data_IF_684350944964
#
_entry.id   IF_684350944964
#
_cell.length_a   1.000
_cell.length_b   1.000
_cell.length_c   1.000
_cell.angle_alpha   90.00
_cell.angle_beta   90.00
_cell.angle_gamma   90.00
#
_symmetry.space_group_name_H-M   'P 1'
#
loop_
_entity.id
_entity.type
_entity.pdbx_description
1 polymer ?
#
# COMPACT_ATOMS: atom_id res chain seq x y z
N UNK A 1 -24.30 -2.97 15.35
CA UNK A 1 -25.11 -2.22 14.14
C UNK A 1 -24.55 -3.12 13.00
N UNK A 2 -25.24 -3.40 12.36
CA UNK A 2 -24.56 -4.23 10.85
C UNK A 2 -24.33 -2.79 10.56
N UNK A 3 -22.97 -3.76 9.44
CA UNK A 3 -21.85 -2.91 9.02
C UNK A 3 -22.63 -2.70 7.66
N UNK A 4 -23.08 -1.60 7.45
CA UNK A 4 -23.65 -0.99 5.90
C UNK A 4 -22.74 -0.90 5.13
N UNK A 5 -22.47 -1.59 3.71
CA UNK A 5 -21.83 -1.78 2.49
C UNK A 5 -22.11 -0.39 2.41
N UNK A 6 -20.87 0.19 1.71
CA UNK A 6 -21.75 1.17 0.31
C UNK A 6 -22.21 0.54 -0.57
N UNK A 7 -23.87 1.08 -1.37
CA UNK A 7 -24.25 0.26 -2.39
C UNK A 7 -23.09 0.95 -3.35
N UNK A 8 -23.00 -0.44 -3.98
CA UNK A 8 -22.37 -1.14 -5.64
C UNK A 8 -20.70 -0.72 -5.54
N UNK A 9 -20.00 -0.65 -3.75
CA UNK A 9 -18.75 0.12 -3.72
C UNK A 9 -18.15 -1.82 -3.71
N UNK A 10 -17.34 -1.97 -4.76
CA UNK A 10 -16.22 -3.08 -5.57
C UNK A 10 -15.06 -3.31 -5.66
N UNK A 11 -14.13 -2.21 -5.50
CA UNK A 11 -12.94 -2.10 -5.71
C UNK A 11 -11.83 -2.26 -4.41
N UNK A 12 -12.28 -3.86 -4.34
CA UNK A 12 -11.41 -4.52 -3.22
C UNK A 12 -11.52 -5.88 -3.33
N UNK A 13 -10.36 -6.79 -3.04
CA UNK A 13 -10.11 -8.28 -3.35
C UNK A 13 -9.79 -8.35 -1.30
N UNK A 14 -10.30 -9.29 -0.51
CA UNK A 14 -10.60 -10.27 0.22
C UNK A 14 -11.00 -11.36 0.09
N UNK A 15 -10.55 -12.34 1.25
CA UNK A 15 -11.34 -13.30 1.63
C UNK A 15 -12.88 -13.76 1.75
N UNK A 16 -13.16 -12.92 2.65
CA UNK A 16 -14.68 -12.94 3.37
C UNK A 16 -15.06 -11.87 3.82
N UNK A 17 -16.25 -11.03 3.37
CA UNK A 17 -16.36 -9.90 3.55
C UNK A 17 -17.58 -10.10 4.90
N UNK A 18 -17.41 -11.53 5.34
CA UNK A 18 -18.69 -11.91 6.44
C UNK A 18 -17.94 -11.62 7.32
N UNK A 19 -16.62 -11.59 7.33
CA UNK A 19 -15.66 -11.67 8.72
C UNK A 19 -15.83 -9.97 9.27
N UNK A 20 -16.46 -8.68 8.34
CA UNK A 20 -16.03 -7.52 8.88
C UNK A 20 -16.76 -7.09 10.29
N UNK A 21 -17.54 -7.89 10.97
CA UNK A 21 -18.46 -7.69 11.64
C UNK A 21 -17.93 -7.81 12.60
N UNK A 22 -16.74 -9.24 12.49
CA UNK A 22 -15.70 -9.21 13.89
C UNK A 22 -14.53 -8.27 13.70
N UNK A 23 -13.93 -8.34 12.51
CA UNK A 23 -12.81 -7.05 12.68
C UNK A 23 -13.12 -5.48 13.02
N UNK A 24 -14.43 -5.15 12.82
CA UNK A 24 -14.96 -4.30 13.66
C UNK A 24 -14.79 -4.02 14.77
N UNK A 25 -14.97 -4.99 15.60
CA UNK A 25 -15.01 -5.21 16.87
C UNK A 25 -13.39 -5.03 17.61
N UNK A 26 -12.34 -6.02 16.93
CA UNK A 26 -11.31 -6.09 17.07
C UNK A 26 -10.24 -5.15 16.73
N UNK A 27 -10.59 -4.04 15.81
CA UNK A 27 -9.61 -2.60 15.52
C UNK A 27 -10.82 -1.65 16.68
N UNK A 28 -11.40 -1.81 17.19
CA UNK A 28 -12.08 -0.75 18.10
C UNK A 28 -11.38 -1.06 19.63
N UNK A 29 -10.72 -2.45 19.55
CA UNK A 29 -9.86 -2.68 20.48
C UNK A 29 -8.75 -2.30 20.34
N UNK A 30 -8.23 -2.23 19.01
CA UNK A 30 -6.73 -2.04 18.72
C UNK A 30 -6.77 -0.04 19.03
N UNK A 31 -7.79 0.36 18.51
CA UNK A 31 -7.75 1.80 18.62
C UNK A 31 -7.89 2.42 20.17
N UNK A 32 -8.38 1.39 20.80
CA UNK A 32 -7.42 1.49 22.64
C UNK A 32 -6.21 1.38 23.20
N UNK A 33 -5.71 0.68 22.33
CA UNK A 33 -4.07 0.30 22.11
C UNK A 33 -2.79 0.95 21.46
N UNK A 34 -3.54 2.11 20.82
CA UNK A 34 -2.85 3.22 19.67
C UNK A 34 -3.10 4.09 20.20
N UNK A 35 -3.01 4.73 21.44
CA UNK A 35 -3.27 6.08 21.88
C UNK A 35 -2.80 7.56 21.50
N UNK A 36 -1.42 7.14 21.20
CA UNK A 36 -0.48 7.78 20.08
C UNK A 36 -1.42 8.67 18.83
N UNK A 37 -1.39 7.39 18.02
CA UNK A 37 -2.38 7.56 16.71
C UNK A 37 -3.33 8.02 16.83
N UNK A 38 -4.58 7.96 17.79
CA UNK A 38 -5.91 8.39 18.08
C UNK A 38 -5.73 9.68 18.36
N UNK A 39 -4.33 10.10 19.74
CA UNK A 39 -4.68 11.74 19.91
C UNK A 39 -4.23 12.45 18.29
N UNK A 40 -3.42 11.99 17.76
CA UNK A 40 -3.04 12.75 16.29
C UNK A 40 -4.50 12.82 15.77
N UNK A 41 -5.18 11.31 14.92
CA UNK A 41 -6.39 11.57 15.03
C UNK A 41 -7.08 13.09 15.30
N UNK A 42 -7.81 12.81 16.75
CA UNK A 42 -8.22 13.21 17.03
C UNK A 42 -8.28 15.40 17.33
N UNK A 43 -6.59 15.54 17.09
CA UNK A 43 -6.26 16.67 16.85
C UNK A 43 -6.29 16.84 15.48
N UNK A 44 -6.24 16.27 14.66
CA UNK A 44 -5.62 16.91 13.61
C UNK A 44 -7.24 16.49 12.61
N UNK A 45 -8.07 15.37 12.63
CA UNK A 45 -9.65 15.25 11.86
C UNK A 45 -9.66 16.37 11.18
N UNK A 46 -9.93 17.74 12.08
CA UNK A 46 -10.73 18.78 11.87
C UNK A 46 -9.74 19.87 10.77
N UNK A 47 -8.75 19.57 10.37
CA UNK A 47 -7.67 20.81 9.60
C UNK A 47 -7.58 19.97 8.04
N UNK A 48 -7.67 18.40 8.36
CA UNK A 48 -7.57 17.30 7.23
C UNK A 48 -6.36 17.68 6.40
N UNK A 49 -4.85 17.59 6.94
CA UNK A 49 -3.52 18.09 7.10
C UNK A 49 -2.93 17.63 5.51
N UNK A 50 -3.91 16.22 5.66
CA UNK A 50 -3.68 14.95 4.35
C UNK A 50 -4.53 15.32 3.07
N UNK A 51 -4.85 16.58 3.31
CA UNK A 51 -5.84 16.86 2.11
C UNK A 51 -5.91 16.79 0.91
N UNK A 52 -5.89 15.62 -0.34
CA UNK A 52 -5.29 15.71 -1.60
C UNK A 52 -4.06 14.84 -1.86
N UNK A 53 -3.84 14.29 -0.34
CA UNK A 53 -2.83 13.34 -0.45
C UNK A 53 -3.33 11.96 -1.08
N UNK A 54 -3.33 11.25 -1.82
CA UNK A 54 -3.34 9.92 -2.67
C UNK A 54 -1.73 8.50 -2.48
N UNK A 55 -2.54 8.10 -1.12
CA UNK A 55 -1.46 7.20 -0.45
C UNK A 55 -1.47 5.53 -1.44
N UNK A 56 -1.00 5.17 -1.68
CA UNK A 56 -0.71 3.82 -2.18
C UNK A 56 0.09 3.35 -0.73
N UNK A 57 -0.39 2.34 -0.34
CA UNK A 57 -0.03 1.85 1.05
C UNK A 57 0.05 0.19 0.70
N UNK A 58 1.30 -0.50 0.81
CA UNK A 58 1.87 -1.59 1.29
C UNK A 58 2.58 -1.93 2.43
N UNK A 59 1.61 -2.53 3.67
CA UNK A 59 1.71 -2.87 5.02
C UNK A 59 1.32 -3.88 5.32
N UNK A 60 1.38 -4.49 5.94
CA UNK A 60 0.92 -5.66 6.65
C UNK A 60 -1.12 -5.33 6.95
N UNK A 61 -1.87 -6.22 6.19
CA UNK A 61 -2.71 -5.31 6.69
C UNK A 61 -3.68 -6.19 7.60
N UNK A 62 -2.99 -5.90 9.14
CA UNK A 62 -3.94 -6.06 10.34
C UNK A 62 -4.92 -5.27 10.92
N UNK A 63 -5.33 -5.37 12.32
CA UNK A 63 -6.30 -4.69 12.97
C UNK A 63 -5.56 -3.19 13.31
N UNK A 64 -4.37 -3.56 13.34
CA UNK A 64 -3.45 -2.15 13.82
C UNK A 64 -3.16 -1.20 12.55
N UNK A 65 -3.16 -1.82 11.31
CA UNK A 65 -3.14 -0.93 9.94
C UNK A 65 -4.38 -0.85 9.30
N UNK A 66 -6.10 -1.14 9.85
CA UNK A 66 -7.06 -0.71 9.93
C UNK A 66 -7.33 0.61 10.92
N UNK A 67 -6.61 0.53 11.86
CA UNK A 67 -6.55 1.88 12.72
C UNK A 67 -5.54 3.05 11.85
N UNK A 68 -4.94 2.81 11.13
CA UNK A 68 -3.56 3.53 10.40
C UNK A 68 -4.62 4.06 9.20
N UNK A 69 -5.26 3.54 8.57
CA UNK A 69 -5.96 3.30 7.34
C UNK A 69 -7.28 4.55 7.96
N UNK A 70 -8.07 4.20 8.66
CA UNK A 70 -8.87 4.67 9.11
C UNK A 70 -8.61 6.25 9.75
N UNK A 71 -7.32 6.32 10.08
CA UNK A 71 -6.74 7.74 10.87
C UNK A 71 -6.14 8.69 9.60
N UNK A 72 -5.69 7.93 8.38
CA UNK A 72 -5.19 8.73 7.27
C UNK A 72 -6.32 9.37 6.35
N UNK A 73 -7.92 8.33 6.69
CA UNK A 73 -9.16 8.80 6.20
C UNK A 73 -9.60 10.37 6.26
N UNK A 74 -9.83 10.21 7.97
CA UNK A 74 -10.17 11.11 8.92
C UNK A 74 -8.87 12.28 9.07
N UNK A 75 -8.17 12.43 8.56
CA UNK A 75 -7.07 13.76 8.20
C UNK A 75 -7.23 14.31 6.66
N UNK A 76 -7.91 13.33 5.66
CA UNK A 76 -8.24 13.70 4.50
C UNK A 76 -7.69 13.35 3.52
N UNK A 77 -7.05 12.39 3.50
CA UNK A 77 -6.39 11.11 2.35
C UNK A 77 -6.91 10.49 1.90
N UNK A 78 -7.08 10.04 0.22
CA UNK A 78 -7.04 8.78 -0.19
C UNK A 78 -6.70 8.03 -0.41
N UNK A 79 -7.25 6.89 -0.18
CA UNK A 79 -5.88 5.71 0.67
C UNK A 79 -6.29 4.74 -0.28
N UNK A 80 -5.63 3.57 -0.53
CA UNK A 80 -5.57 2.26 -1.13
C UNK A 80 -4.89 1.38 -0.60
N UNK A 81 -4.86 0.17 -0.34
CA UNK A 81 -4.31 -0.50 0.16
C UNK A 81 -3.68 -2.12 -0.51
N UNK A 82 -2.73 -2.82 -0.04
CA UNK A 82 -2.50 -3.99 -0.41
C UNK A 82 -1.48 -4.43 1.11
N UNK A 83 -1.32 -5.69 1.25
CA UNK A 83 -0.47 -6.16 2.24
C UNK A 83 1.19 -6.51 1.26
N UNK A 84 1.76 -5.91 2.50
CA UNK A 84 3.44 -5.88 2.26
C UNK A 84 4.41 -7.70 2.05
N UNK A 85 3.37 -8.54 2.80
CA UNK A 85 3.16 -9.93 2.77
C UNK A 85 2.28 -11.23 2.71
N UNK A 86 2.47 -12.11 1.69
CA UNK A 86 1.02 -13.24 1.37
C UNK A 86 0.31 -13.62 2.50
N UNK A 87 1.11 -13.84 3.76
CA UNK A 87 0.92 -14.73 4.81
C UNK A 87 0.84 -13.37 6.29
N UNK A 88 0.36 -12.55 6.35
CA UNK A 88 0.35 -11.54 7.33
C UNK A 88 -1.22 -10.61 7.41
N UNK A 89 -1.75 -11.04 6.18
CA UNK A 89 -2.92 -10.07 6.43
C UNK A 89 -3.87 -11.06 7.48
N UNK A 90 -4.90 -10.03 8.28
CA UNK A 90 -6.08 -10.47 9.12
C UNK A 90 -7.20 -10.47 7.72
N UNK A 91 -7.71 -11.18 7.85
CA UNK A 91 -8.97 -11.32 7.13
C UNK A 91 -10.12 -10.61 7.32
N UNK A 92 -10.39 -10.30 8.40
CA UNK A 92 -11.45 -9.56 9.43
C UNK A 92 -11.22 -8.48 9.61
N UNK A 93 -10.12 -8.06 9.38
CA UNK A 93 -9.19 -6.49 9.47
C UNK A 93 -9.40 -5.96 8.01
N UNK A 94 -8.92 -7.25 6.50
CA UNK A 94 -9.37 -6.52 5.17
C UNK A 94 -11.00 -6.39 5.10
N UNK A 95 -11.67 -7.42 5.88
CA UNK A 95 -13.26 -7.44 5.46
C UNK A 95 -13.34 -5.82 6.11
N UNK A 96 -13.53 -5.66 6.89
CA UNK A 96 -13.75 -4.43 7.65
C UNK A 96 -13.99 -3.04 7.19
N UNK A 97 -12.50 -3.47 6.47
CA UNK A 97 -12.06 -2.03 5.87
C UNK A 97 -12.49 -1.89 4.08
N UNK A 98 -12.78 -3.21 3.75
CA UNK A 98 -13.88 -3.22 2.48
C UNK A 98 -15.19 -2.62 2.58
N UNK A 99 -15.42 -3.46 3.67
CA UNK A 99 -17.28 -2.62 3.93
C UNK A 99 -16.87 -1.25 4.24
N UNK A 100 -16.04 -1.00 4.70
CA UNK A 100 -16.01 0.59 5.23
C UNK A 100 -15.75 1.94 3.64
N UNK A 101 -15.69 0.88 3.05
CA UNK A 101 -15.63 1.76 1.29
C UNK A 101 -14.15 2.01 0.93
N UNK A 102 -13.27 1.23 1.82
CA UNK A 102 -11.96 1.86 0.99
C UNK A 102 -11.32 0.68 0.17
N UNK A 103 -10.61 0.91 -1.01
CA UNK A 103 -10.00 -0.26 -1.58
C UNK A 103 -8.79 -0.76 -0.81
N UNK A 104 -9.09 -2.25 -0.76
CA UNK A 104 -8.15 -3.02 -0.01
C UNK A 104 -8.32 -4.07 -1.09
N UNK A 105 -6.52 -4.60 -1.28
CA UNK A 105 -6.41 -5.75 -1.93
C UNK A 105 -5.50 -6.78 -0.78
N UNK A 106 -6.10 -7.37 -0.19
CA UNK A 106 -5.50 -8.24 0.59
C UNK A 106 -6.38 -10.08 1.01
N UNK A 107 -5.77 -11.03 1.06
CA UNK A 107 -6.06 -11.85 2.28
C UNK A 107 -5.39 -12.99 2.38
N UNK A 108 -5.31 -13.58 3.78
CA UNK A 108 -3.82 -14.55 3.99
C UNK A 108 -3.93 -15.80 3.10
N UNK A 109 -2.82 -15.93 2.57
CA UNK A 109 -2.41 -16.74 1.99
C UNK A 109 -2.67 -16.45 0.52
N UNK A 110 -2.71 -15.56 -0.17
CA UNK A 110 -2.65 -14.93 -1.89
C UNK A 110 -0.98 -15.51 -2.38
N UNK A 111 -1.30 -15.41 -3.78
CA UNK A 111 -0.45 -16.46 -4.00
C UNK A 111 1.23 -15.46 -4.46
N UNK A 112 1.88 -15.31 -5.03
CA UNK A 112 2.82 -14.54 -5.54
C UNK A 112 2.58 -13.34 -6.76
N UNK A 113 1.44 -14.34 -7.50
CA UNK A 113 1.33 -13.55 -8.74
C UNK A 113 0.03 -12.24 -8.06
N UNK A 114 -1.12 -13.17 -7.14
CA UNK A 114 -1.92 -12.10 -6.76
C UNK A 114 -1.12 -10.85 -5.74
N UNK A 115 -0.30 -11.46 -5.23
CA UNK A 115 0.57 -10.19 -4.47
C UNK A 115 0.83 -9.04 -4.97
N UNK A 116 1.53 -9.17 -6.73
CA UNK A 116 1.95 -8.43 -7.45
C UNK A 116 0.75 -7.69 -8.49
N UNK A 117 -0.39 -8.42 -8.20
CA UNK A 117 -1.75 -7.81 -9.07
C UNK A 117 -1.67 -6.67 -7.92
N UNK A 118 -1.91 -7.00 -6.77
CA UNK A 118 -2.44 -6.03 -5.39
C UNK A 118 -1.74 -4.74 -5.57
N UNK A 119 -0.64 -5.20 -5.54
CA UNK A 119 0.63 -4.03 -5.16
C UNK A 119 0.75 -3.35 -6.92
N UNK A 120 -0.08 -3.41 -7.88
CA UNK A 120 -0.38 -2.44 -9.25
C UNK A 120 -1.78 -1.86 -8.72
N UNK A 121 -2.91 -2.84 -8.19
CA UNK A 121 -3.44 -2.23 -7.79
C UNK A 121 -4.27 -1.11 -6.92
N UNK A 122 -3.21 -1.05 -5.98
CA UNK A 122 -3.04 0.00 -4.90
C UNK A 122 -2.37 1.29 -5.93
N UNK A 123 -1.56 1.61 -7.23
CA UNK A 123 -1.15 2.71 -7.85
C UNK A 123 -2.33 2.63 -9.07
N UNK A 124 -3.19 2.47 -8.95
CA UNK A 124 -4.27 2.54 -9.79
C UNK A 124 -5.85 3.79 -9.10
N UNK A 125 -6.24 4.72 -9.50
CA UNK A 125 -7.64 5.26 -8.96
C UNK A 125 -8.53 4.77 -10.10
N UNK A 126 -9.77 4.54 -9.87
CA UNK A 126 -10.82 4.39 -10.93
C UNK A 126 -11.19 5.37 -11.23
N UNK A 127 -10.56 7.23 -11.45
CA UNK A 127 -10.83 7.96 -11.53
C UNK A 127 -9.75 8.12 -13.08
N UNK A 128 -8.61 7.45 -12.94
CA UNK A 128 -7.43 7.66 -13.77
C UNK A 128 -6.11 8.06 -13.00
N UNK A 129 -6.83 8.20 -11.92
CA UNK A 129 -5.30 9.29 -11.10
C UNK A 129 -4.45 7.78 -10.50
N UNK A 130 -3.28 8.62 -10.23
CA UNK A 130 -2.22 8.02 -9.64
C UNK A 130 -1.88 8.52 -8.39
N UNK A 131 -1.02 7.57 -7.47
CA UNK A 131 -0.64 7.62 -6.21
C UNK A 131 0.06 9.27 -6.18
N UNK A 132 0.07 10.04 -5.29
CA UNK A 132 1.51 10.50 -4.68
C UNK A 132 2.23 10.99 -3.89
N UNK A 133 1.78 9.59 -2.85
CA UNK A 133 2.69 9.60 -1.54
C UNK A 133 2.53 7.78 -1.95
N UNK A 134 3.46 6.88 -1.13
CA UNK A 134 3.70 5.67 -0.98
C UNK A 134 3.88 5.67 0.71
N UNK A 135 3.23 4.08 0.94
CA UNK A 135 3.51 4.07 2.71
C UNK A 135 4.13 2.59 2.58
N UNK A 136 5.34 2.40 2.25
CA UNK A 136 6.09 0.82 2.33
C UNK A 136 6.52 0.04 3.41
N UNK A 137 6.53 -0.93 3.12
CA UNK A 137 6.77 -2.02 4.23
C UNK A 137 7.51 -3.02 3.16
N UNK A 138 9.07 -2.80 3.12
CA UNK A 138 10.32 -3.85 2.59
C UNK A 138 10.33 -3.22 1.58
N UNK A 139 9.92 -1.99 0.57
CA UNK A 139 9.97 -1.29 -0.23
C UNK A 139 9.46 -2.26 -1.41
N UNK A 140 8.63 -2.88 -1.37
CA UNK A 140 8.34 -3.68 -2.70
C UNK A 140 7.30 -2.76 -3.60
N UNK A 141 6.56 -1.49 -3.06
CA UNK A 141 5.69 -1.12 -3.61
C UNK A 141 6.47 0.03 -4.68
N UNK A 142 7.70 0.58 -3.94
CA UNK A 142 8.91 1.39 -4.74
C UNK A 142 9.78 0.68 -5.43
N UNK A 143 10.23 -0.47 -4.99
CA UNK A 143 10.67 -1.49 -5.92
C UNK A 143 10.08 -1.72 -7.06
N UNK A 144 8.38 -1.75 -7.36
CA UNK A 144 7.46 -2.42 -8.63
C UNK A 144 7.40 -1.05 -9.63
N UNK A 145 7.51 0.46 -9.08
CA UNK A 145 7.15 1.69 -9.63
C UNK A 145 8.86 1.63 -10.46
N UNK A 146 9.93 1.74 -9.61
CA UNK A 146 11.03 2.14 -10.10
C UNK A 146 11.76 1.17 -10.97
N UNK A 147 11.35 0.38 -11.13
CA UNK A 147 12.23 -1.25 -11.71
C UNK A 147 11.00 -1.10 -13.05
N UNK A 148 9.47 -0.73 -12.52
CA UNK A 148 8.91 -0.65 -14.05
C UNK A 148 9.58 0.07 -14.77
N UNK A 149 9.55 1.69 -14.65
CA UNK A 149 9.82 2.53 -14.76
C UNK A 149 11.42 2.41 -15.63
N UNK A 150 12.13 2.16 -15.12
CA UNK A 150 13.42 1.57 -16.11
C UNK A 150 13.10 0.33 -17.31
N UNK A 151 12.41 -0.70 -16.93
CA UNK A 151 12.02 -1.72 -17.80
C UNK A 151 11.21 -0.67 -18.85
N UNK A 152 10.34 0.22 -18.53
CA UNK A 152 9.86 1.14 -19.73
C UNK A 152 11.07 1.29 -21.63
N UNK A 153 12.23 1.77 -20.22
CA UNK A 153 13.49 2.55 -21.25
C UNK A 153 13.91 0.90 -21.54
N UNK A 154 14.35 0.30 -20.94
CA UNK A 154 15.11 -1.02 -21.36
C UNK A 154 14.59 -2.53 -20.62
N UNK A 155 13.46 -2.57 -21.69
CA UNK A 155 13.35 -4.15 -21.29
C UNK A 155 13.40 -5.27 -20.92
N UNK A 156 15.25 -5.52 -21.26
CA UNK A 156 16.00 -6.46 -21.21
C UNK A 156 16.28 -6.57 -19.29
N UNK A 157 15.69 -5.78 -18.75
CA UNK A 157 16.44 -5.83 -17.48
C UNK A 157 15.63 -6.52 -16.38
N UNK A 158 14.63 -7.07 -17.23
CA UNK A 158 13.81 -7.96 -16.25
C UNK A 158 13.28 -9.62 -17.82
N UNK A 159 14.38 -9.67 -17.81
CA UNK A 159 14.54 -10.70 -18.60
C UNK A 159 14.98 -11.90 -18.27
N UNK A 160 16.20 -11.75 -17.40
CA UNK A 160 16.67 -13.21 -16.84
C UNK A 160 16.61 -12.81 -14.66
N UNK A 161 15.18 -13.23 -14.37
CA UNK A 161 14.79 -13.51 -13.35
C UNK A 161 15.90 -14.78 -12.00
N UNK A 162 16.60 -14.29 -11.47
CA UNK A 162 17.36 -15.27 -10.24
C UNK A 162 16.75 -15.49 -9.12
N UNK A 163 15.43 -15.39 -8.92
CA UNK A 163 14.35 -16.49 -7.95
C UNK A 163 12.99 -16.73 -8.48
N UNK A 164 12.43 -17.20 -7.76
CA UNK A 164 11.04 -17.13 -8.17
C UNK A 164 9.78 -16.06 -7.81
N UNK A 165 10.68 -15.26 -6.49
CA UNK A 165 9.63 -14.06 -6.27
C UNK A 165 10.21 -12.90 -7.54
N UNK A 166 11.40 -12.95 -7.94
CA UNK A 166 11.70 -12.16 -9.00
C UNK A 166 10.56 -12.52 -10.31
N UNK A 167 10.62 -13.38 -10.85
CA UNK A 167 10.04 -14.25 -11.82
C UNK A 167 8.15 -13.77 -11.87
N UNK A 168 8.09 -13.81 -10.79
CA UNK A 168 6.62 -13.15 -10.38
C UNK A 168 6.33 -11.51 -10.87
N UNK A 169 7.16 -11.30 -10.02
CA UNK A 169 7.93 -9.26 -10.13
C UNK A 169 7.93 -8.96 -11.94
N UNK A 170 8.81 -9.81 -12.64
CA UNK A 170 8.99 -9.48 -13.91
C UNK A 170 8.10 -9.73 -14.67
N UNK A 171 7.13 -11.09 -14.61
CA UNK A 171 5.97 -11.03 -15.29
C UNK A 171 5.11 -10.20 -15.45
N UNK A 172 4.52 -10.04 -14.02
CA UNK A 172 3.19 -8.84 -13.45
C UNK A 172 3.96 -7.03 -14.25
N UNK A 173 5.73 -7.17 -14.59
CA UNK A 173 5.61 -6.25 -14.87
C UNK A 173 5.40 -6.17 -16.59
N UNK A 174 6.44 -7.00 -16.76
CA UNK A 174 5.49 -7.27 -18.82
C UNK A 174 4.28 -7.38 -19.15
N UNK A 175 3.72 -7.98 -17.88
CA UNK A 175 2.26 -7.52 -18.68
C UNK A 175 1.59 -6.18 -18.62
N UNK A 176 1.94 -5.99 -17.62
CA UNK A 176 1.47 -4.35 -17.40
C UNK A 176 2.21 -3.39 -18.58
N UNK A 177 3.34 -3.32 -18.79
CA UNK A 177 4.16 -3.10 -19.69
C UNK A 177 3.35 -3.10 -21.03
N UNK A 178 3.18 -4.03 -21.66
CA UNK A 178 2.04 -4.75 -22.50
C UNK A 178 0.66 -3.97 -22.41
N UNK A 179 -0.16 -3.93 -21.71
CA UNK A 179 -1.81 -3.48 -21.24
C UNK A 179 -1.60 -2.06 -21.18
N UNK A 180 -0.43 -1.20 -20.49
CA UNK A 180 -0.72 0.22 -20.31
C UNK A 180 0.74 0.69 -20.30
N UNK A 181 1.23 0.73 -21.70
CA UNK A 181 2.54 1.26 -21.68
C UNK A 181 2.64 2.92 -21.72
N UNK A 182 4.00 3.30 -20.52
CA UNK A 182 3.98 4.79 -19.82
C UNK A 182 2.95 4.74 -18.51
N UNK A 183 2.54 3.83 -17.91
CA UNK A 183 2.16 3.19 -16.92
C UNK A 183 3.35 4.06 -15.59
N UNK A 184 4.02 3.39 -15.42
CA UNK A 184 5.28 3.30 -14.30
C UNK A 184 5.70 4.98 -14.27
N UNK A 185 6.47 5.60 -15.45
CA UNK A 185 6.90 6.55 -15.80
C UNK A 185 5.67 7.71 -15.42
N UNK A 186 4.69 8.00 -15.78
CA UNK A 186 3.61 8.54 -15.06
C UNK A 186 3.39 8.58 -13.79
N UNK A 187 3.26 6.94 -13.09
CA UNK A 187 3.14 7.22 -11.44
C UNK A 187 4.65 7.68 -10.83
N UNK A 188 5.48 7.56 -11.77
CA UNK A 188 6.79 8.05 -11.12
C UNK A 188 6.86 9.83 -10.59
N UNK A 189 6.38 10.15 -11.95
CA UNK A 189 6.23 11.55 -12.25
C UNK A 189 5.17 12.49 -11.22
N UNK A 190 4.65 11.71 -10.45
CA UNK A 190 3.48 12.29 -9.68
C UNK A 190 4.03 11.79 -7.96
N UNK A 191 4.88 11.05 -8.18
CA UNK A 191 5.34 10.23 -6.48
C UNK A 191 6.27 11.64 -6.01
N UNK A 192 5.32 12.07 -4.72
CA UNK A 192 6.35 13.15 -4.09
C UNK A 192 7.47 13.14 -2.94
N UNK A 193 7.11 11.84 -2.16
CA UNK A 193 7.55 10.82 -1.75
C UNK A 193 7.35 9.41 -1.17
N UNK A 194 8.06 9.00 0.06
CA UNK A 194 7.77 7.26 0.45
C UNK A 194 8.48 7.57 1.55
N UNK A 195 7.81 6.68 2.40
CA UNK A 195 7.83 6.58 4.09
C UNK A 195 8.16 4.68 4.18
N UNK A 196 8.97 4.81 4.69
CA UNK A 196 9.43 3.01 5.17
C UNK A 196 9.48 2.61 6.37
N UNK A 197 8.75 1.83 6.60
CA UNK A 197 8.46 1.01 7.84
C UNK A 197 9.56 0.05 8.35
N UNK A 198 10.45 -0.64 7.64
CA UNK A 198 11.26 -1.93 8.45
C UNK A 198 12.58 -1.61 7.17
N UNK A 199 13.62 -2.20 8.43
CA UNK A 199 14.77 -2.79 8.03
C UNK A 199 15.40 -2.54 6.32
N UNK A 200 14.61 -3.88 6.01
CA UNK A 200 14.62 -3.77 4.60
C UNK A 200 14.89 -3.14 3.61
N UNK A 201 13.80 -2.25 3.85
CA UNK A 201 13.08 -1.14 2.96
C UNK A 201 14.12 -0.35 3.00
N UNK A 202 15.09 0.53 4.46
CA UNK A 202 15.38 1.37 4.67
C UNK A 202 16.79 1.16 4.04
N UNK A 203 17.29 -0.12 3.92
CA UNK A 203 18.66 -0.42 3.50
C UNK A 203 18.54 -0.64 1.74
N UNK A 204 17.34 -1.29 1.45
CA UNK A 204 17.06 -0.17 -0.33
C UNK A 204 16.86 0.59 -0.85
N UNK A 205 16.60 1.49 0.07
CA UNK A 205 16.43 2.78 -0.23
C UNK A 205 18.10 3.87 0.16
N UNK A 206 18.63 3.45 1.04
CA UNK A 206 20.30 3.64 0.85
C UNK A 206 20.70 3.42 -0.05
N UNK A 207 20.75 1.97 -0.75
CA UNK A 207 21.46 1.47 -1.63
C UNK A 207 20.81 2.13 -3.24
N UNK A 208 19.72 2.17 -3.50
CA UNK A 208 18.96 3.31 -4.29
C UNK A 208 19.47 4.83 -4.80
N UNK A 209 19.65 5.91 -3.11
CA UNK A 209 20.37 6.92 -2.95
C UNK A 209 21.80 6.55 -3.44
N UNK A 210 22.84 5.88 -3.01
CA UNK A 210 23.85 5.87 -3.00
C UNK A 210 24.09 5.66 -4.49
N UNK A 211 23.15 4.89 -5.05
CA UNK A 211 23.44 4.57 -6.43
C UNK A 211 23.30 5.75 -7.66
N UNK A 212 22.56 6.95 -6.66
CA UNK A 212 21.70 7.65 -7.69
C UNK A 212 20.28 7.50 -8.18
N UNK A 213 19.88 6.10 -8.16
CA UNK A 213 18.77 6.15 -8.64
C UNK A 213 17.29 5.81 -7.85
N UNK A 214 17.41 6.42 -6.25
CA UNK A 214 16.38 7.16 -5.81
C UNK A 214 15.68 7.90 -6.20
N UNK A 215 14.33 8.30 -7.06
CA UNK A 215 14.07 9.43 -8.45
C UNK A 215 13.06 10.17 -6.77
N UNK A 216 12.94 10.26 -5.89
CA UNK A 216 11.72 10.51 -5.18
C UNK A 216 12.55 11.07 -3.52
N UNK A 217 12.41 11.66 -2.74
CA UNK A 217 12.54 11.93 -1.26
C UNK A 217 11.93 10.86 -0.44
N UNK A 218 13.11 10.10 0.46
CA UNK A 218 12.40 9.05 1.54
C UNK A 218 12.27 9.61 2.60
N UNK A 219 11.79 8.95 3.93
CA UNK A 219 11.52 9.12 5.31
C UNK A 219 11.71 7.91 5.56
N UNK A 220 12.98 7.44 6.55
CA UNK A 220 13.26 6.19 7.32
C UNK A 220 12.02 6.58 8.59
N UNK A 221 10.91 5.88 8.77
CA UNK A 221 10.20 5.65 10.11
C UNK A 221 11.01 4.60 10.86
N UNK A 222 11.58 3.75 9.93
CA UNK A 222 12.18 2.42 10.99
C UNK A 222 12.95 3.15 11.85
N UNK A 223 13.66 4.17 11.95
CA UNK A 223 14.63 4.77 13.10
C UNK A 223 13.92 5.34 13.90
N UNK A 224 12.54 5.60 13.50
CA UNK A 224 11.59 6.68 14.22
C UNK A 224 12.13 6.44 15.67
N UNK A 225 11.99 7.66 16.78
CA UNK A 225 12.11 7.62 18.04
C UNK A 225 10.59 6.58 18.53
N UNK A 226 9.97 6.95 17.91
CA UNK A 226 8.39 6.56 18.43
C UNK A 226 8.42 5.06 17.91
N UNK A 227 9.13 4.67 17.16
CA UNK A 227 9.23 3.21 16.53
C UNK A 227 9.77 2.49 18.20
N UNK A 228 9.64 1.75 18.89
CA UNK A 228 10.53 1.06 20.01
C UNK A 228 9.52 -0.20 20.38
#
# INVERSE_FOLDING_TARGET
MSAQTKPNFSDYQVADLSLAGWGRKEIAIAETEMPGLMAVRKEYAGDQPLSGARIAGSLHMTIQTAVLIETLHALGADVRWASCNIFSTQDHAAAAIAVGGTPVFAYKGETLSEYWEYTHRILQWSNGGTPNMILDDGGDATLLVTLGAKAEEKPSLIDQPSSEEEEALYSSIRQHLQQQPGFYSRILKNIRGVTEETTTGVHRLYQMESADELPFPAINVNDSVTKS
#
